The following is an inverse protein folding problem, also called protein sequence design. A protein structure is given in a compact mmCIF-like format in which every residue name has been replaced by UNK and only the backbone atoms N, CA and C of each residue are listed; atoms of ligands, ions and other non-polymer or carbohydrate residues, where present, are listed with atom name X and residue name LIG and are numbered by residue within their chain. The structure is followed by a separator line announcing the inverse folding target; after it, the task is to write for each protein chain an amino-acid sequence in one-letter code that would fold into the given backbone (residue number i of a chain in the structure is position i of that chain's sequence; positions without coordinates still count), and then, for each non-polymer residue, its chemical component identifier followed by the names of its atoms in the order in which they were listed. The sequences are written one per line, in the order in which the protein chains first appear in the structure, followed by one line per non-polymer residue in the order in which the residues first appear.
data_IF_850893490564
#
_entry.id   IF_850893490564
#
_cell.length_a   1.000
_cell.length_b   1.000
_cell.length_c   1.000
_cell.angle_alpha   90.00
_cell.angle_beta   90.00
_cell.angle_gamma   90.00
#
_symmetry.space_group_name_H-M   'P 1'
#
loop_
_entity.id
_entity.type
_entity.pdbx_description
1 polymer ?
#
# COMPACT_ATOMS: atom_id res chain seq x y z
N UNK A 1 -38.56 15.75 3.57
CA UNK A 1 -37.12 17.07 3.83
C UNK A 1 -36.11 15.09 3.74
N UNK A 2 -35.81 14.90 2.48
CA UNK A 2 -34.58 13.92 2.49
C UNK A 2 -33.56 13.53 1.46
N UNK A 3 -32.59 14.19 2.01
CA UNK A 3 -31.35 14.41 1.12
C UNK A 3 -30.00 14.16 2.21
N UNK A 4 -29.93 13.62 3.27
CA UNK A 4 -29.02 13.19 4.07
C UNK A 4 -28.42 11.74 3.60
N UNK A 5 -28.98 11.19 2.68
CA UNK A 5 -28.58 9.80 2.60
C UNK A 5 -26.97 9.67 1.43
N UNK A 6 -26.94 10.24 1.00
CA UNK A 6 -26.32 10.58 -0.79
C UNK A 6 -24.85 10.90 -0.10
N UNK A 7 -24.69 12.37 0.65
CA UNK A 7 -23.52 12.64 0.55
C UNK A 7 -22.70 11.65 1.68
N UNK A 8 -23.04 10.60 2.35
CA UNK A 8 -22.04 10.04 3.63
C UNK A 8 -21.32 9.13 2.35
N UNK A 9 -22.16 8.53 1.32
CA UNK A 9 -21.31 7.86 0.52
C UNK A 9 -20.25 8.35 -0.36
N UNK A 10 -20.20 9.49 -0.56
CA UNK A 10 -19.09 9.90 -1.38
C UNK A 10 -17.93 10.42 -0.44
N UNK A 11 -17.78 11.09 0.81
CA UNK A 11 -17.07 10.84 1.66
C UNK A 11 -16.14 9.61 1.96
N UNK A 12 -17.24 8.58 2.30
CA UNK A 12 -16.11 7.11 2.15
C UNK A 12 -15.37 6.44 0.85
N UNK A 13 -15.50 7.14 0.06
CA UNK A 13 -15.00 6.99 -1.32
C UNK A 13 -13.78 7.69 -1.25
N UNK A 14 -13.94 9.41 -0.73
CA UNK A 14 -12.43 9.89 -1.23
C UNK A 14 -11.59 9.44 -0.04
N UNK A 15 -12.03 9.41 1.11
CA UNK A 15 -11.54 8.72 2.60
C UNK A 15 -10.85 7.61 1.85
N UNK A 16 -11.18 6.30 1.34
CA UNK A 16 -10.31 5.70 0.81
C UNK A 16 -9.58 5.98 -0.16
N UNK A 17 -9.82 6.41 -1.03
CA UNK A 17 -8.46 7.57 -2.17
C UNK A 17 -7.39 7.75 -1.72
N UNK A 18 -7.71 8.89 -0.05
CA UNK A 18 -6.41 9.28 0.67
C UNK A 18 -5.40 8.38 1.25
N UNK A 19 -6.24 6.87 1.78
CA UNK A 19 -5.76 6.23 2.35
C UNK A 19 -4.79 5.57 1.13
N UNK A 20 -5.32 4.72 0.04
CA UNK A 20 -4.45 4.32 -0.65
C UNK A 20 -3.27 5.38 -1.25
N UNK A 21 -3.45 6.27 -1.29
CA UNK A 21 -2.41 7.47 -1.68
C UNK A 21 -1.57 7.41 -0.62
N UNK A 22 -1.74 8.17 1.45
CA UNK A 22 -0.95 7.81 2.22
C UNK A 22 -0.48 6.75 1.95
N UNK A 23 -1.11 5.58 2.12
CA UNK A 23 0.10 4.24 1.79
C UNK A 23 1.06 4.07 1.34
N UNK A 24 0.74 4.21 0.30
CA UNK A 24 1.42 4.89 -1.12
C UNK A 24 3.09 5.16 -1.05
N UNK A 25 2.78 6.51 -0.66
CA UNK A 25 3.39 7.15 -0.16
C UNK A 25 4.21 6.84 0.89
N UNK A 26 4.28 6.31 1.60
CA UNK A 26 4.17 5.86 3.21
C UNK A 26 5.63 4.68 2.45
N UNK A 27 4.94 3.62 1.47
CA UNK A 27 6.26 2.65 1.58
C UNK A 27 7.09 3.00 0.51
N UNK A 28 6.60 4.57 -0.12
CA UNK A 28 7.53 5.12 -1.03
C UNK A 28 9.13 6.08 -0.52
N UNK A 29 8.52 6.51 0.97
CA UNK A 29 8.96 7.58 1.91
C UNK A 29 9.71 6.59 2.89
N UNK A 30 9.57 5.24 2.89
CA UNK A 30 10.10 4.42 3.47
C UNK A 30 11.30 3.88 2.63
N UNK A 31 11.11 3.51 1.66
CA UNK A 31 12.25 2.79 0.77
C UNK A 31 13.30 4.15 0.42
N UNK A 32 12.47 5.07 0.11
CA UNK A 32 13.32 6.23 0.04
C UNK A 32 14.24 6.92 1.35
N UNK A 33 13.91 6.23 2.55
CA UNK A 33 14.34 6.82 4.09
C UNK A 33 15.64 5.40 3.86
N UNK A 34 15.78 4.21 3.90
CA UNK A 34 16.57 3.19 3.17
C UNK A 34 17.69 3.44 2.68
N UNK A 35 17.20 4.10 0.92
CA UNK A 35 18.02 4.58 0.13
C UNK A 35 18.95 5.65 0.91
N UNK A 36 18.58 6.82 1.29
CA UNK A 36 19.06 7.76 2.01
C UNK A 36 19.97 7.09 3.23
N UNK A 37 19.91 6.37 3.87
CA UNK A 37 20.28 5.87 4.93
C UNK A 37 21.56 5.38 4.60
N UNK A 38 21.79 4.26 3.40
CA UNK A 38 22.58 3.74 2.57
C UNK A 38 23.28 4.93 1.98
N UNK A 39 23.13 5.97 1.14
CA UNK A 39 24.14 6.80 0.96
C UNK A 39 24.67 7.64 1.85
N UNK A 40 23.90 8.17 3.21
CA UNK A 40 24.46 8.43 4.52
C UNK A 40 26.29 8.15 4.61
N UNK A 41 25.41 6.29 4.86
CA UNK A 41 26.57 5.07 5.44
C UNK A 41 27.92 5.40 4.40
N UNK A 42 27.87 5.46 3.36
CA UNK A 42 28.68 5.51 2.50
C UNK A 42 29.20 7.57 2.43
N UNK A 43 28.76 7.79 3.37
CA UNK A 43 29.36 9.75 3.12
C UNK A 43 28.74 10.85 1.70
N UNK A 44 27.83 10.37 1.07
CA UNK A 44 27.35 10.49 -0.43
C UNK A 44 26.03 11.19 0.07
N UNK A 45 25.17 11.07 1.13
CA UNK A 45 24.12 11.91 1.80
C UNK A 45 24.73 12.57 2.79
N UNK A 46 23.90 13.61 3.27
CA UNK A 46 24.21 14.39 4.60
C UNK A 46 22.95 13.60 5.69
N UNK A 47 23.06 13.98 7.40
CA UNK A 47 22.14 13.85 7.78
C UNK A 47 21.00 14.71 7.71
N UNK A 48 21.12 15.62 7.42
CA UNK A 48 20.15 16.84 6.85
C UNK A 48 18.89 15.96 5.77
N UNK A 49 19.46 15.54 4.94
CA UNK A 49 18.64 14.55 4.07
C UNK A 49 17.95 13.41 4.74
N UNK A 50 18.82 12.48 5.43
CA UNK A 50 17.76 11.76 5.99
C UNK A 50 16.77 12.58 7.02
N UNK A 51 16.80 13.29 7.92
CA UNK A 51 16.17 14.09 8.49
C UNK A 51 14.79 14.31 7.64
N UNK A 52 14.93 15.46 6.75
CA UNK A 52 13.95 15.45 5.67
C UNK A 52 13.06 14.42 5.24
N UNK A 53 13.67 12.64 4.81
CA UNK A 53 12.99 11.80 4.56
C UNK A 53 12.03 11.45 5.25
N UNK A 54 12.71 11.12 6.93
CA UNK A 54 12.14 10.80 7.73
C UNK A 54 10.78 11.84 8.34
N UNK A 55 10.96 13.42 8.03
CA UNK A 55 10.11 14.65 8.25
C UNK A 55 8.55 13.94 7.39
N UNK A 56 8.84 13.76 6.20
CA UNK A 56 7.76 13.41 5.05
C UNK A 56 7.70 11.94 5.07
N UNK A 57 7.68 10.85 5.79
CA UNK A 57 7.89 9.97 6.10
C UNK A 57 6.65 10.02 7.77
N UNK A 58 7.03 10.46 8.66
CA UNK A 58 6.32 11.21 9.56
C UNK A 58 4.54 11.84 9.17
N UNK A 59 4.76 12.66 8.37
CA UNK A 59 3.70 13.42 7.70
C UNK A 59 2.68 12.64 6.97
N UNK A 60 3.09 11.15 6.16
CA UNK A 60 2.68 10.61 5.27
C UNK A 60 1.66 10.05 6.16
N UNK A 61 2.19 9.43 7.42
CA UNK A 61 1.80 8.22 8.93
C UNK A 61 0.48 9.25 9.05
N UNK A 62 0.90 10.32 9.62
CA UNK A 62 -0.37 11.31 9.90
C UNK A 62 -1.64 11.14 9.25
N UNK A 63 -1.18 11.51 7.94
CA UNK A 63 -2.17 11.40 6.99
C UNK A 63 -3.21 9.92 7.45
N UNK A 64 -2.23 8.76 7.12
CA UNK A 64 -2.84 7.58 6.87
C UNK A 64 -3.79 7.54 7.97
N UNK A 65 -2.87 7.79 9.45
CA UNK A 65 -3.85 7.67 10.54
C UNK A 65 -5.22 8.22 11.11
N UNK A 66 -5.19 9.60 10.43
CA UNK A 66 -5.92 10.26 10.08
C UNK A 66 -7.50 9.13 9.35
N UNK A 67 -6.59 9.20 8.37
CA UNK A 67 -7.71 8.43 7.53
C UNK A 67 -8.61 7.57 7.55
N UNK A 68 -7.80 6.51 8.66
CA UNK A 68 -8.22 5.26 9.13
C UNK A 68 -8.86 5.17 10.52
N UNK A 69 -8.79 6.38 11.20
CA UNK A 69 -9.83 7.20 12.20
C UNK A 69 -10.97 7.58 11.86
N UNK A 70 -11.19 8.71 10.60
CA UNK A 70 -12.01 8.73 10.14
C UNK A 70 -13.38 7.67 9.44
N UNK A 71 -13.04 6.68 9.21
CA UNK A 71 -13.66 5.38 8.73
C UNK A 71 -13.78 4.35 9.94
N UNK A 72 -13.58 5.16 11.28
CA UNK A 72 -13.96 3.96 12.29
C UNK A 72 -12.54 3.32 12.74
N UNK A 73 -11.33 3.34 11.98
CA UNK A 73 -10.32 2.21 12.08
C UNK A 73 -9.67 3.15 13.34
N UNK A 74 -9.62 1.93 14.57
CA UNK A 74 -8.26 2.54 15.48
C UNK A 74 -7.10 2.33 14.96
N UNK A 75 -6.14 3.18 15.45
CA UNK A 75 -4.98 3.39 15.34
C UNK A 75 -3.59 3.56 16.20
N UNK A 76 -4.39 2.87 17.23
CA UNK A 76 -3.50 3.07 18.79
C UNK A 76 -2.32 2.30 18.49
N UNK A 77 -2.34 1.17 18.09
CA UNK A 77 -1.24 0.25 17.64
C UNK A 77 -0.23 0.60 16.80
N UNK A 78 0.01 1.39 16.13
CA UNK A 78 0.64 2.59 15.65
C UNK A 78 1.11 3.29 16.36
N UNK A 79 0.70 3.92 17.26
CA UNK A 79 1.31 4.97 18.32
C UNK A 79 2.99 5.15 18.54
N UNK A 80 3.48 4.11 18.95
CA UNK A 80 4.84 4.03 19.59
C UNK A 80 5.85 4.02 18.26
N UNK A 81 5.32 3.98 16.68
CA UNK A 81 6.11 3.74 15.55
C UNK A 81 6.91 4.84 15.47
N UNK A 82 6.83 5.72 15.25
CA UNK A 82 7.33 7.39 14.87
C UNK A 82 7.91 7.53 16.37
N UNK A 83 8.26 7.31 17.74
CA UNK A 83 8.94 7.60 18.60
C UNK A 83 9.98 6.94 18.26
N UNK A 84 9.90 5.19 17.99
CA UNK A 84 11.11 4.17 18.64
C UNK A 84 11.75 4.47 17.09
N UNK A 85 11.07 5.03 15.96
CA UNK A 85 11.91 5.16 14.95
C UNK A 85 12.93 6.81 14.86
N UNK A 86 12.02 7.60 15.60
CA UNK A 86 13.17 8.74 16.27
C UNK A 86 14.28 8.06 16.53
N UNK A 87 14.18 7.12 17.76
CA UNK A 87 15.24 6.85 18.42
C UNK A 87 16.21 6.35 18.03
N UNK A 88 16.08 5.39 16.92
CA UNK A 88 16.85 4.50 16.30
C UNK A 88 17.67 5.39 15.34
N UNK A 89 17.04 6.25 14.55
CA UNK A 89 17.57 7.29 13.72
C UNK A 89 18.65 8.29 14.47
N UNK A 90 18.02 8.98 15.37
CA UNK A 90 19.20 9.80 16.21
C UNK A 90 20.51 9.11 17.03
N UNK A 91 20.44 7.53 17.38
CA UNK A 91 20.93 6.62 17.65
C UNK A 91 22.38 6.03 16.44
N UNK A 92 21.48 6.35 15.31
CA UNK A 92 22.03 6.06 13.79
C UNK A 92 22.79 6.90 13.41
N UNK A 93 22.70 8.24 13.45
CA UNK A 93 23.02 9.59 13.28
C UNK A 93 23.97 9.91 14.31
N UNK A 94 23.67 9.73 15.52
CA UNK A 94 25.16 10.38 17.00
C UNK A 94 26.50 9.78 16.07
N UNK A 95 26.26 8.22 15.31
CA UNK A 95 27.35 7.62 15.35
C UNK A 95 28.21 7.67 13.45
N UNK A 96 29.47 7.30 14.03
CA UNK A 96 30.18 7.72 12.58
C UNK A 96 29.74 6.93 11.46
N UNK A 97 29.31 8.05 10.57
CA UNK A 97 28.88 7.50 8.91
C UNK A 97 29.94 6.57 8.18
N UNK A 98 29.35 5.26 8.13
CA UNK A 98 30.23 4.24 8.27
C UNK A 98 28.47 2.90 7.71
N UNK A 99 29.06 1.85 6.74
CA UNK A 99 28.08 0.96 6.22
C UNK A 99 28.14 -0.21 7.44
N UNK A 100 29.16 0.09 8.74
CA UNK A 100 29.19 -0.96 9.49
C UNK A 100 28.68 -0.59 10.52
N UNK A 101 28.87 0.76 10.99
CA UNK A 101 27.64 1.15 12.13
C UNK A 101 25.64 1.16 11.36
N UNK A 102 25.47 1.50 10.15
CA UNK A 102 24.44 1.10 9.77
C UNK A 102 23.58 0.18 9.82
N UNK A 103 25.11 -1.74 9.36
CA UNK A 103 24.28 -2.47 9.07
C UNK A 103 23.53 -3.37 10.67
N UNK A 104 24.25 -2.64 12.02
CA UNK A 104 24.05 -3.05 12.99
C UNK A 104 22.43 -2.60 13.52
N UNK A 105 22.03 -1.04 13.04
CA UNK A 105 20.72 -0.35 13.07
C UNK A 105 19.59 -1.23 12.35
N UNK A 106 20.00 -1.36 11.26
CA UNK A 106 19.41 -2.07 9.67
C UNK A 106 18.44 -3.13 10.63
N UNK A 107 18.88 -4.13 11.17
CA UNK A 107 17.57 -4.97 11.59
C UNK A 107 16.53 -4.10 12.18
N UNK A 108 16.64 -3.49 13.43
CA UNK A 108 16.36 -2.70 14.42
C UNK A 108 15.09 -1.69 13.39
N UNK A 109 15.79 -0.73 12.49
CA UNK A 109 14.79 -0.10 11.50
C UNK A 109 13.86 -0.64 10.50
N UNK A 110 14.30 -1.97 10.25
CA UNK A 110 13.44 -2.99 9.48
C UNK A 110 12.26 -3.59 10.25
N UNK A 111 12.46 -3.81 11.05
CA UNK A 111 11.59 -4.30 12.27
C UNK A 111 10.30 -3.34 12.43
N UNK A 112 10.90 -1.84 13.09
CA UNK A 112 9.94 -0.69 13.54
C UNK A 112 9.35 -0.66 11.88
N UNK A 113 10.03 -0.50 10.67
CA UNK A 113 8.97 -0.57 9.65
C UNK A 113 8.00 -1.35 8.95
N UNK A 114 8.51 -2.78 9.13
CA UNK A 114 7.83 -3.70 8.65
C UNK A 114 6.41 -4.04 9.54
N UNK A 115 6.60 -3.66 11.28
CA UNK A 115 5.30 -3.49 12.13
C UNK A 115 4.29 -2.26 11.78
N UNK A 116 4.99 -1.32 11.26
CA UNK A 116 4.02 -0.37 10.78
C UNK A 116 3.32 -0.80 9.50
N UNK A 117 4.20 -1.60 7.98
CA UNK A 117 3.72 -1.90 7.27
C UNK A 117 2.41 -3.01 7.57
N UNK A 118 2.49 -3.40 8.29
CA UNK A 118 1.88 -5.26 8.50
C UNK A 118 0.65 -4.19 9.21
N UNK A 119 0.70 -3.41 10.34
CA UNK A 119 -0.26 -2.76 10.50
C UNK A 119 -1.17 -1.84 10.12
N UNK A 120 -0.87 -1.20 8.82
CA UNK A 120 -1.54 -0.42 7.76
C UNK A 120 -2.23 -1.37 6.77
N UNK A 121 -1.39 -2.31 6.46
CA UNK A 121 -2.01 -3.63 5.21
C UNK A 121 -2.62 -4.41 6.23
N UNK A 122 -2.92 -4.62 7.39
CA UNK A 122 -4.16 -5.91 7.99
C UNK A 122 -5.25 -4.70 8.39
N UNK A 123 -4.74 -2.94 8.32
CA UNK A 123 -6.57 -2.24 8.79
C UNK A 123 -6.79 -1.82 7.45
N UNK A 124 -5.82 -2.01 6.43
CA UNK A 124 -6.39 -1.94 4.37
C UNK A 124 -7.37 -3.22 4.14
N UNK A 125 -6.75 -4.02 4.91
CA UNK A 125 -7.75 -5.73 4.17
C UNK A 125 -8.98 -5.43 4.78
N UNK A 126 -9.01 -5.44 6.55
CA UNK A 126 -10.39 -5.23 6.89
C UNK A 126 -11.25 -4.41 6.42
N UNK A 127 -10.90 -3.34 5.66
CA UNK A 127 -11.48 -1.98 5.07
C UNK A 127 -12.20 -3.13 3.73
N UNK A 128 -11.14 -3.68 2.81
CA UNK A 128 -11.71 -4.04 1.39
C UNK A 128 -12.84 -5.18 1.63
N UNK A 129 -12.29 -6.10 2.84
CA UNK A 129 -13.68 -7.07 3.14
C UNK A 129 -14.73 -6.20 3.62
N UNK A 130 -15.02 -5.50 4.32
CA UNK A 130 -16.06 -4.87 4.93
C UNK A 130 -16.70 -3.74 3.85
N UNK A 131 -16.16 -3.41 2.94
CA UNK A 131 -16.75 -3.27 1.45
C UNK A 131 -17.27 -4.04 0.58
N UNK A 132 -16.99 -4.97 0.07
CA UNK A 132 -17.19 -6.12 -0.72
C UNK A 132 -17.93 -6.61 -0.25
N UNK A 133 -18.29 -6.61 1.09
CA UNK A 133 -19.94 -7.68 1.91
C UNK A 133 -20.97 -5.88 1.83
N UNK A 134 -20.63 -4.75 1.09
CA UNK A 134 -21.20 -3.91 1.63
C UNK A 134 -22.00 -3.38 0.09
N UNK A 135 -20.82 -3.74 -1.14
CA UNK A 135 -21.14 -3.79 -2.75
C UNK A 135 -22.57 -4.98 -3.06
N UNK A 136 -21.99 -6.13 -2.24
CA UNK A 136 -23.17 -7.30 -2.50
C UNK A 136 -24.28 -7.12 -1.54
N UNK A 137 -24.90 -6.07 -0.93
CA UNK A 137 -26.38 -6.03 -0.70
C UNK A 137 -26.58 -4.66 -1.81
N UNK A 138 -27.24 -5.19 -2.51
CA UNK A 138 -28.15 -5.16 -3.31
C UNK A 138 -29.48 -5.03 -2.35
N UNK A 139 -30.14 -3.96 -1.51
CA UNK A 139 -30.98 -3.09 -0.93
C UNK A 139 -32.13 -3.97 -1.63
N UNK A 140 -32.51 -5.00 -1.05
CA UNK A 140 -33.84 -5.82 -1.29
C UNK A 140 -35.28 -4.79 -0.80
N UNK A 141 -35.77 -4.39 -1.49
CA UNK A 141 -37.54 -4.31 -1.28
C UNK A 141 -37.93 -2.90 -2.41
N UNK A 142 -38.30 -3.63 -3.52
CA UNK A 142 -39.98 -3.25 -3.69
C UNK A 142 -40.07 -3.34 -5.27
N UNK A 143 -41.26 -4.40 -5.21
CA UNK A 143 -42.32 -4.45 -6.27
C UNK A 143 -41.46 -5.17 -7.69
N UNK A 144 -42.06 -6.56 -7.82
CA UNK A 144 -42.32 -7.31 -9.23
C UNK A 144 -42.81 -6.69 -10.03
N UNK A 145 -42.36 -6.21 -11.12
CA UNK A 145 -43.03 -5.70 -12.86
C UNK A 145 -41.97 -6.31 -13.35
N UNK A 146 -42.15 -7.16 -14.05
CA UNK A 146 -41.86 -8.11 -15.59
C UNK A 146 -41.62 -6.81 -16.68
N UNK A 147 -40.68 -6.57 -16.87
CA UNK A 147 -40.46 -5.83 -18.55
C UNK A 147 -38.50 -6.30 -18.82
N UNK A 148 -38.97 -6.82 -20.00
CA UNK A 148 -37.22 -7.14 -20.81
C UNK A 148 -36.54 -6.46 -21.39
N UNK A 149 -35.28 -5.74 -21.16
CA UNK A 149 -34.64 -4.73 -21.95
C UNK A 149 -33.30 -5.01 -21.64
N UNK A 150 -32.71 -5.85 -22.57
CA UNK A 150 -30.60 -6.33 -22.50
C UNK A 150 -30.26 -4.74 -22.58
N UNK A 151 -29.04 -4.27 -21.68
CA UNK A 151 -27.99 -3.47 -21.67
C UNK A 151 -27.00 -4.25 -21.44
N UNK A 152 -25.81 -3.96 -22.35
CA UNK A 152 -24.62 -3.93 -22.57
C UNK A 152 -23.88 -4.10 -20.74
N UNK A 153 -23.07 -5.38 -20.93
CA UNK A 153 -22.04 -5.70 -19.92
C UNK A 153 -20.77 -4.65 -19.91
N UNK A 154 -20.58 -3.51 -19.55
CA UNK A 154 -19.70 -2.89 -19.42
C UNK A 154 -18.50 -3.99 -18.60
N UNK A 155 -17.57 -4.38 -19.33
CA UNK A 155 -16.27 -4.98 -18.83
C UNK A 155 -15.47 -3.96 -17.59
N UNK A 156 -15.58 -4.03 -16.16
CA UNK A 156 -14.51 -3.32 -15.72
C UNK A 156 -13.46 -4.17 -14.95
N UNK A 157 -13.48 -5.86 -16.00
CA UNK A 157 -12.02 -6.23 -15.46
C UNK A 157 -10.91 -6.18 -16.16
N UNK A 158 -10.41 -5.33 -16.84
CA UNK A 158 -9.35 -4.95 -17.53
C UNK A 158 -7.94 -4.51 -16.87
N UNK A 159 -7.77 -4.87 -15.66
CA UNK A 159 -6.87 -4.70 -14.90
C UNK A 159 -6.23 -5.90 -14.51
N UNK A 160 -7.07 -6.40 -14.45
CA UNK A 160 -6.53 -8.14 -13.66
C UNK A 160 -6.13 -9.20 -14.98
N UNK A 161 -6.84 -8.69 -15.99
CA UNK A 161 -6.16 -9.66 -17.31
C UNK A 161 -5.26 -9.26 -18.12
N UNK A 162 -4.14 -8.23 -17.62
CA UNK A 162 -3.71 -7.75 -18.33
C UNK A 162 -2.11 -8.09 -17.78
N UNK A 163 -1.48 -8.75 -16.18
CA UNK A 163 -0.88 -9.15 -15.49
C UNK A 163 -0.33 -10.72 -16.05
N UNK A 164 -0.92 -11.04 -16.86
CA UNK A 164 -0.89 -12.97 -17.22
C UNK A 164 -0.26 -12.66 -18.85
N UNK A 165 -0.06 -11.51 -19.78
CA UNK A 165 0.85 -11.42 -21.08
C UNK A 165 2.41 -10.59 -20.28
N UNK A 166 2.60 -11.65 -19.74
CA UNK A 166 4.26 -11.18 -19.60
C UNK A 166 4.96 -12.56 -20.14
N UNK A 167 5.17 -11.85 -21.71
CA UNK A 167 6.16 -13.23 -22.65
C UNK A 167 7.98 -13.71 -21.76
N UNK A 168 7.65 -14.46 -21.33
CA UNK A 168 8.79 -15.46 -20.83
C UNK A 168 9.35 -15.40 -21.89
N UNK A 169 11.03 -14.47 -22.62
CA UNK A 169 11.78 -14.72 -23.86
C UNK A 169 12.55 -14.66 -22.81
N UNK A 170 13.21 -16.00 -22.38
CA UNK A 170 14.74 -16.97 -22.48
C UNK A 170 14.51 -18.31 -21.49
N UNK A 171 15.69 -18.99 -22.81
CA UNK A 171 16.08 -20.35 -22.00
C UNK A 171 15.07 -21.77 -21.86
N UNK A 172 14.74 -22.77 -23.08
CA UNK A 172 16.15 -23.15 -23.81
C UNK A 172 15.62 -24.76 -24.10
N UNK A 173 15.87 -25.35 -24.81
CA UNK A 173 16.47 -26.66 -25.07
C UNK A 173 15.41 -27.42 -25.88
N UNK A 174 15.52 -28.24 -26.93
CA UNK A 174 15.81 -28.96 -27.39
C UNK A 174 14.60 -29.98 -27.24
N UNK A 175 14.24 -30.44 -28.07
CA UNK A 175 13.16 -31.90 -28.54
C UNK A 175 12.22 -31.72 -30.09
N UNK A 176 12.93 -32.89 -30.91
CA UNK A 176 12.57 -32.71 -31.96
C UNK A 176 11.23 -33.23 -31.85
N UNK A 177 10.14 -33.23 -32.99
CA UNK A 177 9.32 -35.06 -33.60
C UNK A 177 9.70 -34.80 -35.01
N UNK A 178 10.17 -36.35 -35.30
CA UNK A 178 9.76 -36.57 -36.62
C UNK A 178 8.79 -37.74 -36.45
N UNK A 179 8.33 -37.83 -37.96
CA UNK A 179 7.05 -38.80 -38.52
C UNK A 179 6.14 -38.19 -39.15
N UNK A 180 5.47 -38.16 -40.22
CA UNK A 180 5.16 -39.06 -41.14
C UNK A 180 3.70 -39.11 -41.28
N UNK A 181 3.35 -39.09 -42.67
CA UNK A 181 1.79 -39.53 -43.18
C UNK A 181 0.72 -38.50 -43.60
N UNK A 182 1.09 -38.20 -45.26
CA UNK A 182 -0.28 -38.98 -45.84
C UNK A 182 -1.17 -38.40 -46.37
N UNK A 183 -1.59 -37.85 -47.22
CA UNK A 183 -1.94 -38.18 -48.14
C UNK A 183 -2.02 -37.04 -49.50
#
# INVERSE_FOLDING_TARGET
MSTAANVSRHKSGQQLSQIEKSVTHLLVATKQLLETLTQWSRQTATEGEVSDVYVRLGYEFNIACRAFTAIGVETADLGNVPDALRSVLEETLSQDASPKSLDQHLPHIRDIIINLLHGLKRKQQKLREKQARDAIQPNGTSVARNDSMGSVGSTSSGLTQMLDDIPSQYTGGGGAPQSVGRN
#
